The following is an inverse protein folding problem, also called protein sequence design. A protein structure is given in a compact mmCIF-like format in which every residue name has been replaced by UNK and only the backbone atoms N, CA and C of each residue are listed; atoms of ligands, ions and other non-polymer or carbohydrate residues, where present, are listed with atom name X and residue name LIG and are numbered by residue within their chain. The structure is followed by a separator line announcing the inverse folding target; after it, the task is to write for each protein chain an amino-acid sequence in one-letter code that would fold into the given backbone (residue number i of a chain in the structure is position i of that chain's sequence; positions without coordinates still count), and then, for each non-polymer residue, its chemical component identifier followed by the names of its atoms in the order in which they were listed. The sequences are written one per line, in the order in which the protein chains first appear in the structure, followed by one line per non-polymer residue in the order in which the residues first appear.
data_IF_184741628863
#
_entry.id   IF_184741628863
#
_cell.length_a   1.000
_cell.length_b   1.000
_cell.length_c   1.000
_cell.angle_alpha   90.00
_cell.angle_beta   90.00
_cell.angle_gamma   90.00
#
_symmetry.space_group_name_H-M   'P 1'
#
loop_
_entity.id
_entity.type
_entity.pdbx_description
1 polymer ?
#
# COMPACT_ATOMS: atom_id res chain seq x y z
N UNK A 1 -14.53 73.28 3.77
CA UNK A 1 -13.11 72.90 2.79
C UNK A 1 -13.13 71.37 2.92
N UNK A 2 -14.06 70.84 1.47
CA UNK A 2 -13.80 69.97 0.29
C UNK A 2 -12.74 69.07 0.75
N UNK A 3 -12.98 67.78 0.51
CA UNK A 3 -14.06 67.34 -0.40
C UNK A 3 -14.31 65.62 -0.80
N UNK A 4 -15.43 65.03 -1.33
CA UNK A 4 -15.45 64.39 -0.95
C UNK A 4 -15.50 63.46 -2.64
N UNK A 5 -15.02 61.63 -2.44
CA UNK A 5 -14.96 61.68 -4.09
C UNK A 5 -15.60 59.64 -3.62
N UNK A 6 -16.63 59.08 -3.78
CA UNK A 6 -17.30 58.17 -3.78
C UNK A 6 -16.76 57.50 -5.09
N UNK A 7 -16.72 56.11 -5.41
CA UNK A 7 -16.36 55.64 -6.24
C UNK A 7 -18.11 54.46 -6.68
N UNK A 8 -18.51 54.65 -7.62
CA UNK A 8 -19.71 54.43 -7.86
C UNK A 8 -19.74 53.56 -8.81
N UNK A 9 -20.01 52.08 -8.53
CA UNK A 9 -20.68 50.74 -9.78
C UNK A 9 -21.81 51.62 -10.70
N UNK A 10 -21.48 51.20 -11.84
CA UNK A 10 -22.47 50.82 -12.78
C UNK A 10 -22.20 50.33 -14.10
N UNK A 11 -22.81 49.53 -15.28
CA UNK A 11 -22.77 48.45 -16.16
C UNK A 11 -22.76 48.52 -17.18
N UNK A 12 -22.63 47.42 -17.73
CA UNK A 12 -22.92 46.32 -19.32
C UNK A 12 -22.58 46.87 -20.54
N UNK A 13 -22.20 46.39 -21.33
CA UNK A 13 -21.95 44.91 -22.58
C UNK A 13 -20.89 45.18 -23.42
N UNK A 14 -21.06 44.49 -24.24
CA UNK A 14 -21.99 43.10 -25.28
C UNK A 14 -21.55 41.85 -25.23
N UNK A 15 -22.13 41.23 -25.11
CA UNK A 15 -22.13 39.57 -26.05
C UNK A 15 -21.45 39.64 -27.79
N UNK A 16 -20.20 39.10 -27.74
CA UNK A 16 -19.78 38.39 -29.28
C UNK A 16 -19.77 37.21 -29.02
N UNK A 17 -20.15 36.19 -30.11
CA UNK A 17 -20.18 35.31 -30.67
C UNK A 17 -19.10 35.01 -31.36
N UNK A 18 -18.28 33.39 -31.26
CA UNK A 18 -17.09 32.67 -31.79
C UNK A 18 -17.34 31.36 -31.18
N UNK A 19 -17.82 30.32 -31.58
CA UNK A 19 -17.48 29.76 -32.98
C UNK A 19 -16.91 28.77 -32.59
N UNK A 20 -18.14 27.52 -32.94
CA UNK A 20 -17.68 26.02 -32.72
C UNK A 20 -16.51 25.76 -33.70
N UNK A 21 -15.23 24.99 -33.53
CA UNK A 21 -14.64 24.41 -34.60
C UNK A 21 -14.29 22.57 -34.20
N UNK A 22 -15.03 22.16 -34.06
CA UNK A 22 -14.61 20.45 -34.36
C UNK A 22 -13.31 20.00 -34.71
N UNK A 23 -13.01 19.60 -33.63
CA UNK A 23 -10.99 18.34 -34.57
C UNK A 23 -11.99 17.58 -34.32
N UNK A 24 -12.63 16.57 -35.13
CA UNK A 24 -13.02 15.28 -35.11
C UNK A 24 -11.32 14.15 -35.34
N UNK A 25 -10.81 13.56 -34.48
CA UNK A 25 -9.72 13.12 -34.44
C UNK A 25 -9.75 11.47 -34.47
N UNK A 26 -9.91 11.20 -36.55
CA UNK A 26 -9.97 9.47 -36.07
C UNK A 26 -8.88 8.30 -35.87
N UNK A 27 -9.59 7.56 -35.46
CA UNK A 27 -8.99 6.44 -34.76
C UNK A 27 -9.07 5.80 -35.87
N UNK A 28 -8.37 5.27 -36.03
CA UNK A 28 -7.41 4.27 -37.32
C UNK A 28 -6.99 3.20 -36.77
N UNK A 29 -8.00 2.17 -36.79
CA UNK A 29 -7.99 0.85 -35.88
C UNK A 29 -7.07 -0.22 -37.12
N UNK A 30 -5.36 -0.32 -36.25
CA UNK A 30 -4.46 -1.53 -36.44
C UNK A 30 -4.69 -2.87 -35.55
N UNK A 31 -5.08 -3.69 -37.06
CA UNK A 31 -5.52 -5.27 -36.85
C UNK A 31 -4.44 -5.76 -36.58
N UNK A 32 -4.01 -6.70 -35.18
CA UNK A 32 -3.41 -7.92 -34.76
C UNK A 32 -2.84 -9.03 -35.91
N UNK A 33 -2.31 -8.46 -37.09
CA UNK A 33 -1.92 -9.74 -37.68
C UNK A 33 -0.57 -9.26 -38.90
N UNK A 34 0.73 -8.89 -38.77
CA UNK A 34 1.71 -8.70 -39.98
C UNK A 34 2.81 -8.45 -38.83
N UNK A 35 3.21 -9.44 -38.32
CA UNK A 35 4.66 -9.46 -37.94
C UNK A 35 5.74 -10.14 -37.53
N UNK A 36 5.64 -11.19 -38.48
CA UNK A 36 6.85 -12.00 -38.55
C UNK A 36 7.10 -12.94 -39.67
N UNK A 37 7.96 -11.96 -40.72
CA UNK A 37 8.84 -13.24 -41.45
C UNK A 37 9.92 -11.99 -42.15
N UNK A 38 11.16 -12.37 -42.29
CA UNK A 38 12.73 -12.11 -43.02
C UNK A 38 13.18 -11.64 -42.42
N UNK A 39 14.34 -12.18 -41.78
CA UNK A 39 15.56 -11.77 -41.71
C UNK A 39 16.28 -13.52 -41.89
N UNK A 40 16.67 -14.41 -43.05
CA UNK A 40 17.41 -15.55 -43.23
C UNK A 40 19.27 -14.67 -43.64
N UNK A 41 20.16 -15.86 -43.11
CA UNK A 41 21.41 -15.05 -42.79
C UNK A 41 21.93 -16.93 -42.84
N UNK A 42 22.83 -17.33 -43.88
CA UNK A 42 23.05 -18.78 -44.13
C UNK A 42 24.00 -19.41 -43.42
N UNK A 43 24.02 -20.60 -43.22
CA UNK A 43 25.18 -21.17 -42.93
C UNK A 43 26.04 -21.75 -43.70
N UNK A 44 27.06 -21.02 -42.56
CA UNK A 44 28.55 -22.18 -42.74
C UNK A 44 29.97 -21.83 -41.98
N UNK A 45 30.29 -22.32 -40.87
CA UNK A 45 31.54 -22.37 -40.55
C UNK A 45 31.81 -23.01 -39.36
N UNK A 46 32.00 -24.41 -39.20
CA UNK A 46 32.34 -25.22 -37.83
C UNK A 46 33.62 -24.55 -37.85
N UNK A 47 33.79 -24.25 -36.58
CA UNK A 47 35.98 -24.52 -35.92
C UNK A 47 35.67 -24.42 -34.48
N UNK A 48 35.56 -25.43 -33.76
CA UNK A 48 36.09 -25.81 -32.68
C UNK A 48 36.16 -24.40 -31.93
N UNK A 49 34.89 -24.39 -30.51
CA UNK A 49 35.41 -24.17 -29.20
C UNK A 49 35.35 -25.07 -28.17
N UNK A 50 37.10 -25.26 -27.93
CA UNK A 50 37.03 -26.21 -26.74
C UNK A 50 36.37 -25.75 -25.28
N UNK A 51 35.14 -27.11 -25.15
CA UNK A 51 34.71 -26.94 -23.81
C UNK A 51 35.73 -26.56 -22.64
N UNK A 52 35.57 -25.29 -21.91
CA UNK A 52 36.04 -24.96 -20.46
C UNK A 52 34.83 -25.23 -19.33
N UNK A 53 34.65 -25.62 -18.94
CA UNK A 53 33.83 -25.32 -18.23
C UNK A 53 34.12 -24.32 -17.17
N UNK A 54 33.44 -23.76 -16.90
CA UNK A 54 33.10 -22.72 -15.85
C UNK A 54 31.77 -22.60 -15.13
N UNK A 55 31.68 -23.97 -14.45
CA UNK A 55 30.59 -23.75 -13.59
C UNK A 55 30.36 -22.68 -12.51
N UNK A 56 30.61 -21.05 -12.82
CA UNK A 56 30.70 -20.58 -11.55
C UNK A 56 30.13 -18.90 -12.86
N UNK A 57 29.58 -18.72 -13.37
CA UNK A 57 28.64 -17.99 -14.15
C UNK A 57 27.07 -17.51 -14.20
N UNK A 58 26.79 -17.19 -12.62
CA UNK A 58 24.76 -17.23 -12.90
C UNK A 58 24.39 -17.08 -11.58
N UNK A 59 24.92 -16.46 -10.51
CA UNK A 59 23.78 -16.29 -9.11
C UNK A 59 23.77 -14.80 -8.21
N UNK A 60 24.38 -13.56 -8.98
CA UNK A 60 25.15 -12.07 -8.26
C UNK A 60 23.73 -11.56 -8.33
N UNK A 61 22.79 -12.19 -8.31
CA UNK A 61 21.41 -11.01 -7.95
C UNK A 61 20.14 -11.98 -7.64
N UNK A 62 20.46 -12.83 -6.98
CA UNK A 62 19.07 -14.04 -6.67
C UNK A 62 18.29 -13.74 -5.07
N UNK A 63 16.99 -12.87 -5.43
CA UNK A 63 16.90 -12.34 -4.30
C UNK A 63 16.34 -13.54 -3.34
N UNK A 64 16.41 -13.21 -2.03
CA UNK A 64 15.82 -14.15 -0.76
C UNK A 64 15.40 -13.33 0.17
N UNK A 65 14.56 -14.36 1.13
CA UNK A 65 13.85 -13.90 1.84
C UNK A 65 14.82 -13.72 3.37
N UNK A 66 14.69 -12.96 4.02
CA UNK A 66 14.99 -12.50 4.95
C UNK A 66 14.63 -12.87 6.47
N UNK A 67 14.99 -13.28 7.55
CA UNK A 67 14.73 -13.77 8.48
C UNK A 67 14.41 -12.03 9.71
N UNK A 68 13.60 -11.96 10.29
CA UNK A 68 13.41 -10.72 10.66
C UNK A 68 13.70 -11.27 12.05
N UNK A 69 15.59 -10.39 12.58
CA UNK A 69 16.11 -10.24 13.22
C UNK A 69 16.02 -9.28 14.30
N UNK A 70 16.10 -9.53 15.19
CA UNK A 70 16.39 -8.33 16.90
C UNK A 70 14.64 -7.90 16.97
N UNK A 71 14.97 -6.89 18.11
CA UNK A 71 13.98 -6.00 18.21
C UNK A 71 13.37 -5.26 17.33
N UNK A 72 12.35 -4.12 17.54
CA UNK A 72 12.23 -2.98 16.54
C UNK A 72 12.97 -1.93 16.85
N UNK A 73 13.76 -1.33 15.70
CA UNK A 73 14.83 -0.38 15.56
C UNK A 73 14.42 0.48 14.62
N UNK A 74 13.59 1.97 15.51
CA UNK A 74 12.99 2.65 14.94
C UNK A 74 13.85 3.67 13.38
N UNK A 75 15.13 3.79 14.33
CA UNK A 75 16.09 4.29 12.60
C UNK A 75 15.86 3.37 12.00
N UNK A 76 15.57 1.98 11.23
CA UNK A 76 15.43 1.39 10.27
C UNK A 76 14.01 1.54 9.33
N UNK A 77 13.17 2.13 10.31
CA UNK A 77 11.81 2.02 9.80
C UNK A 77 10.92 3.31 9.42
N UNK A 78 11.57 4.18 10.07
CA UNK A 78 11.33 5.57 10.00
C UNK A 78 11.50 6.44 9.13
N UNK A 79 11.29 7.51 8.71
CA UNK A 79 12.23 8.68 7.83
C UNK A 79 13.30 9.45 9.35
N UNK A 80 14.18 9.92 8.96
CA UNK A 80 15.09 10.56 10.23
C UNK A 80 14.28 11.93 10.83
N UNK A 81 13.53 12.91 9.90
CA UNK A 81 12.48 13.95 10.37
C UNK A 81 11.17 13.39 11.16
N UNK A 82 10.95 12.11 11.27
CA UNK A 82 10.23 11.68 11.95
C UNK A 82 10.37 11.63 13.38
N UNK A 83 11.72 10.46 13.19
CA UNK A 83 12.02 10.20 15.18
C UNK A 83 12.20 11.33 16.21
N UNK A 84 12.30 12.57 15.55
CA UNK A 84 12.02 13.79 16.39
C UNK A 84 11.05 14.52 16.30
N UNK A 85 10.32 14.17 15.75
CA UNK A 85 8.93 15.05 15.39
C UNK A 85 7.70 14.35 16.59
N UNK A 86 7.17 16.12 16.93
CA UNK A 86 6.05 15.47 18.25
C UNK A 86 4.29 15.54 17.63
N UNK A 87 3.59 14.85 17.77
CA UNK A 87 2.45 14.93 16.98
C UNK A 87 1.57 16.00 17.94
N UNK A 88 1.07 16.67 17.22
CA UNK A 88 -0.01 18.00 17.44
C UNK A 88 -0.96 17.38 18.97
N UNK A 89 -0.74 17.92 20.01
CA UNK A 89 -1.70 17.62 21.27
C UNK A 89 -3.26 17.14 20.59
N UNK A 90 -3.52 18.27 19.64
CA UNK A 90 -4.83 17.53 19.31
C UNK A 90 -5.13 16.92 18.28
N UNK A 91 -4.22 16.47 17.38
CA UNK A 91 -4.43 15.14 16.92
C UNK A 91 -4.27 14.08 17.82
N UNK A 92 -3.35 13.94 18.38
CA UNK A 92 -3.05 13.08 20.01
C UNK A 92 -4.33 12.32 20.69
N UNK A 93 -5.02 13.61 20.99
CA UNK A 93 -6.34 13.74 21.61
C UNK A 93 -7.07 12.90 20.61
N UNK A 94 -7.17 13.46 19.30
CA UNK A 94 -8.30 12.84 18.67
C UNK A 94 -8.33 11.16 18.28
N UNK A 95 -6.85 10.66 18.13
CA UNK A 95 -6.54 9.17 18.00
C UNK A 95 -7.10 9.00 19.36
N UNK A 96 -7.52 8.85 20.29
CA UNK A 96 -7.10 8.63 21.89
C UNK A 96 -9.06 8.36 21.84
N UNK A 97 -9.89 9.26 21.14
CA UNK A 97 -11.41 8.78 21.13
C UNK A 97 -12.00 7.57 20.82
N UNK A 98 -12.32 6.96 21.67
CA UNK A 98 -13.97 6.07 21.20
C UNK A 98 -14.47 5.95 19.85
N UNK A 99 -15.25 5.63 20.27
CA UNK A 99 -16.61 5.43 19.37
C UNK A 99 -17.51 6.66 19.40
N UNK A 100 -17.87 6.28 20.72
CA UNK A 100 -18.93 7.16 21.30
C UNK A 100 -18.43 8.49 21.76
N UNK A 101 -17.30 9.15 21.93
CA UNK A 101 -17.11 10.06 21.83
C UNK A 101 -16.47 10.68 20.69
N UNK A 102 -15.91 10.24 19.45
CA UNK A 102 -16.14 10.57 18.28
C UNK A 102 -17.64 10.78 17.42
N UNK A 103 -18.68 10.15 17.87
CA UNK A 103 -20.14 9.98 17.22
C UNK A 103 -20.58 11.23 18.20
N UNK A 104 -20.56 11.80 19.54
CA UNK A 104 -20.54 12.97 20.19
C UNK A 104 -20.23 14.03 19.77
N UNK A 105 -19.05 14.10 19.49
CA UNK A 105 -18.35 15.05 18.81
C UNK A 105 -18.80 15.59 17.46
N UNK A 106 -18.72 14.73 16.43
CA UNK A 106 -19.38 14.72 15.57
C UNK A 106 -20.99 14.84 15.05
N UNK A 107 -21.26 14.50 15.70
CA UNK A 107 -22.88 15.04 16.18
C UNK A 107 -23.51 16.61 16.82
N UNK A 108 -22.49 17.01 17.38
CA UNK A 108 -22.66 18.37 17.92
C UNK A 108 -22.32 19.27 17.01
N UNK A 109 -21.19 19.27 15.97
CA UNK A 109 -20.72 19.79 14.53
C UNK A 109 -21.96 19.29 13.13
N UNK A 110 -22.69 18.77 13.74
CA UNK A 110 -23.21 18.25 12.24
C UNK A 110 -24.96 17.65 13.21
N UNK A 111 -26.27 18.62 13.66
CA UNK A 111 -27.04 18.50 14.07
C UNK A 111 -27.73 17.48 13.42
N UNK A 112 -27.54 17.25 12.64
CA UNK A 112 -29.00 16.37 11.57
C UNK A 112 -28.35 15.65 11.35
N UNK A 113 -26.98 15.08 11.86
CA UNK A 113 -26.52 13.58 11.72
C UNK A 113 -27.98 12.50 12.90
N UNK A 114 -27.74 11.38 12.66
CA UNK A 114 -28.61 10.42 13.10
C UNK A 114 -27.44 9.70 13.99
N UNK A 115 -26.84 10.12 15.28
CA UNK A 115 -25.55 9.81 16.30
C UNK A 115 -26.03 8.30 16.31
N UNK A 116 -26.96 7.73 16.58
CA UNK A 116 -27.29 5.92 16.96
C UNK A 116 -26.86 5.56 15.50
N UNK A 117 -27.51 5.73 14.24
CA UNK A 117 -26.61 4.94 12.94
C UNK A 117 -25.74 5.45 12.78
N UNK A 118 -24.36 6.49 13.24
CA UNK A 118 -23.07 7.10 13.14
C UNK A 118 -22.53 5.94 13.94
N UNK A 119 -23.25 5.56 15.14
CA UNK A 119 -22.59 4.66 15.92
C UNK A 119 -22.35 3.30 15.78
N UNK A 120 -23.31 2.82 14.85
CA UNK A 120 -23.41 1.58 13.79
C UNK A 120 -22.53 1.65 13.20
N UNK A 121 -22.27 2.91 12.03
CA UNK A 121 -21.57 2.42 11.17
C UNK A 121 -20.16 2.67 11.94
N UNK A 122 -19.49 3.16 12.31
CA UNK A 122 -18.59 3.50 13.85
C UNK A 122 -17.82 2.27 14.22
N UNK A 123 -18.93 1.13 14.56
CA UNK A 123 -18.51 0.01 15.25
C UNK A 123 -18.83 -1.02 13.97
N UNK A 124 -18.88 -0.83 12.67
CA UNK A 124 -18.67 -1.92 11.68
C UNK A 124 -17.22 -2.45 11.37
N UNK A 125 -17.12 -3.88 11.67
CA UNK A 125 -16.08 -4.96 11.53
C UNK A 125 -15.99 -5.10 10.18
N UNK A 126 -15.31 -5.47 8.66
CA UNK A 126 -15.26 -5.81 7.91
C UNK A 126 -14.38 -6.74 8.02
N UNK A 127 -15.08 -8.62 7.25
CA UNK A 127 -14.59 -9.63 7.03
C UNK A 127 -13.39 -9.71 6.51
N UNK A 128 -13.35 -8.90 4.50
CA UNK A 128 -12.10 -9.41 4.14
C UNK A 128 -10.81 -8.04 3.57
N UNK A 129 -11.83 -6.97 4.44
CA UNK A 129 -10.74 -5.95 3.87
C UNK A 129 -10.49 -4.95 5.40
N UNK A 130 -9.97 -5.69 6.21
CA UNK A 130 -9.65 -5.04 7.51
C UNK A 130 -8.65 -3.93 7.60
N UNK A 131 -7.93 -3.41 6.80
CA UNK A 131 -7.11 -2.59 6.84
C UNK A 131 -7.15 -1.29 5.94
N UNK A 132 -7.66 -0.32 5.78
CA UNK A 132 -7.74 0.57 4.55
C UNK A 132 -6.86 1.76 5.02
N UNK A 133 -7.00 2.81 3.85
CA UNK A 133 -6.15 4.06 3.55
C UNK A 133 -6.90 5.01 2.73
N UNK A 134 -7.55 6.26 2.73
CA UNK A 134 -8.35 7.23 1.91
C UNK A 134 -7.55 8.29 1.62
N UNK A 135 -7.47 8.19 0.02
CA UNK A 135 -6.96 10.35 0.20
C UNK A 135 -8.48 10.23 0.49
N UNK A 136 -8.19 12.09 0.69
CA UNK A 136 -8.68 12.82 1.12
C UNK A 136 -8.47 14.19 0.81
N UNK A 137 -9.48 15.01 0.03
CA UNK A 137 -9.56 16.05 -0.39
C UNK A 137 -10.00 17.17 0.50
N UNK A 138 -9.82 18.55 1.36
CA UNK A 138 -10.44 19.20 2.01
C UNK A 138 -11.04 20.23 0.94
N UNK A 139 -11.94 20.08 0.33
CA UNK A 139 -12.90 21.07 -0.54
C UNK A 139 -13.63 22.35 0.22
N UNK A 140 -13.55 23.72 -0.78
CA UNK A 140 -14.89 24.08 -0.54
C UNK A 140 -15.90 24.47 -2.10
N UNK A 141 -16.68 24.31 -1.39
CA UNK A 141 -17.82 24.60 -2.79
C UNK A 141 -18.17 26.12 -3.11
N UNK A 142 -18.85 26.55 -4.00
CA UNK A 142 -19.44 28.17 -4.36
C UNK A 142 -19.83 28.43 -3.51
N UNK A 143 -20.79 27.86 -2.65
CA UNK A 143 -20.95 29.18 -1.35
C UNK A 143 -20.31 28.66 -0.40
N UNK A 144 -19.26 28.87 -0.32
CA UNK A 144 -18.22 28.55 0.97
C UNK A 144 -18.11 27.51 1.92
N UNK A 145 -18.88 26.57 1.20
CA UNK A 145 -18.99 25.29 2.51
C UNK A 145 -17.41 24.13 2.33
N UNK A 146 -17.45 23.98 3.34
CA UNK A 146 -16.08 23.27 3.11
C UNK A 146 -16.37 21.97 3.53
N UNK A 147 -16.12 20.80 3.00
CA UNK A 147 -16.43 19.26 2.91
C UNK A 147 -14.68 18.74 2.65
N UNK A 148 -14.53 17.68 3.56
CA UNK A 148 -13.32 16.55 3.36
C UNK A 148 -14.30 15.37 2.12
N UNK A 149 -13.91 15.36 1.09
CA UNK A 149 -14.26 14.18 0.17
C UNK A 149 -13.38 13.16 -0.32
N UNK A 150 -13.51 11.81 -0.47
CA UNK A 150 -12.79 10.76 -0.11
C UNK A 150 -12.46 10.49 -1.57
N UNK A 151 -11.19 10.43 -2.31
CA UNK A 151 -10.49 10.25 -3.48
C UNK A 151 -11.01 8.87 -4.14
N UNK A 152 -9.88 8.10 -3.23
CA UNK A 152 -9.80 6.92 -2.89
C UNK A 152 -9.75 6.17 -2.20
N UNK A 153 -9.90 4.80 -1.97
CA UNK A 153 -9.28 3.64 -0.66
C UNK A 153 -8.29 2.75 -0.70
N UNK A 154 -7.63 2.80 -0.42
CA UNK A 154 -6.15 2.11 -0.80
C UNK A 154 -6.07 0.49 0.34
N UNK A 155 -6.10 -0.12 -0.32
CA UNK A 155 -6.17 -1.88 0.51
C UNK A 155 -4.43 -2.30 1.14
N UNK A 156 -3.39 -1.51 0.84
CA UNK A 156 -2.28 -1.67 1.24
C UNK A 156 -1.62 0.33 1.31
N UNK A 157 -2.55 0.61 2.12
CA UNK A 157 -1.97 1.87 2.36
C UNK A 157 -0.40 2.14 2.65
N UNK A 158 0.26 3.01 2.48
CA UNK A 158 0.80 3.70 2.84
C UNK A 158 1.25 4.96 4.04
N UNK A 159 2.20 4.91 4.89
CA UNK A 159 2.41 6.41 5.22
C UNK A 159 3.04 6.19 6.98
N UNK A 160 2.84 5.36 7.39
CA UNK A 160 3.69 4.60 8.81
C UNK A 160 4.77 5.42 9.11
N UNK A 161 5.95 5.34 7.83
CA UNK A 161 7.16 5.91 8.25
C UNK A 161 7.23 6.95 7.70
N UNK A 162 6.21 7.66 7.94
CA UNK A 162 6.08 9.38 7.82
C UNK A 162 5.57 9.76 9.22
N UNK A 163 4.89 9.07 9.94
CA UNK A 163 3.75 8.88 10.67
C UNK A 163 4.54 9.32 12.59
N UNK A 164 4.41 10.72 13.12
CA UNK A 164 5.20 10.67 14.32
C UNK A 164 4.50 9.69 15.42
N UNK A 165 5.26 9.63 16.37
CA UNK A 165 4.38 8.15 17.27
C UNK A 165 3.62 9.15 18.06
N UNK A 166 2.64 8.67 18.48
CA UNK A 166 1.44 8.85 19.34
C UNK A 166 1.77 9.75 20.61
N UNK A 167 2.74 8.90 21.00
CA UNK A 167 3.49 8.38 22.76
C UNK A 167 4.62 8.31 22.92
N UNK A 168 5.61 8.92 23.91
CA UNK A 168 7.25 8.70 23.18
C UNK A 168 7.76 7.89 23.92
N UNK A 169 7.27 6.70 24.49
CA UNK A 169 7.56 5.21 25.10
C UNK A 169 6.94 4.36 23.88
N UNK A 170 6.49 4.30 22.41
CA UNK A 170 5.99 3.43 22.00
C UNK A 170 6.90 3.75 20.91
N UNK A 171 7.90 2.46 20.69
CA UNK A 171 8.69 2.67 19.43
C UNK A 171 8.25 2.29 18.36
N UNK A 172 7.27 1.48 18.16
CA UNK A 172 6.60 0.97 16.82
C UNK A 172 5.38 1.78 16.34
N UNK A 173 4.95 2.44 17.67
CA UNK A 173 3.69 3.15 17.00
C UNK A 173 2.61 2.77 15.98
N UNK A 174 2.45 3.44 15.13
CA UNK A 174 2.03 3.16 14.31
C UNK A 174 1.74 1.90 13.84
N UNK A 175 2.99 0.96 13.17
CA UNK A 175 3.01 -0.42 12.72
C UNK A 175 2.64 -1.07 14.17
N UNK A 176 3.02 -0.76 15.37
CA UNK A 176 2.12 -1.70 16.01
C UNK A 176 0.74 -1.58 16.68
N UNK A 177 0.29 -0.54 16.25
CA UNK A 177 -1.46 0.06 15.76
C UNK A 177 -1.99 -1.16 14.62
N UNK A 178 -1.09 -1.01 13.50
CA UNK A 178 -2.09 -1.75 12.66
C UNK A 178 -1.63 -2.98 12.92
N UNK A 179 -0.52 -3.36 12.76
CA UNK A 179 -0.17 -5.02 13.32
C UNK A 179 -1.31 -5.85 14.18
N UNK A 180 -0.91 -5.11 15.39
CA UNK A 180 -2.05 -5.56 16.90
C UNK A 180 -3.48 -5.77 16.17
N UNK A 181 -4.48 -4.60 15.59
CA UNK A 181 -5.97 -4.85 14.92
C UNK A 181 -5.74 -5.61 13.83
N UNK A 182 -4.67 -6.10 13.36
CA UNK A 182 -4.96 -7.19 12.13
C UNK A 182 -4.52 -8.59 12.45
N UNK A 183 -3.62 -8.80 13.60
CA UNK A 183 -3.11 -10.11 13.71
C UNK A 183 -4.08 -10.82 14.34
N UNK A 184 -5.04 -10.96 14.59
CA UNK A 184 -6.07 -11.73 14.48
C UNK A 184 -6.87 -12.26 13.05
N UNK A 185 -6.44 -11.39 12.17
CA UNK A 185 -7.29 -11.97 11.06
C UNK A 185 -5.74 -12.59 10.28
N UNK A 186 -4.82 -12.68 10.97
CA UNK A 186 -3.65 -13.39 10.22
C UNK A 186 -3.38 -14.83 10.99
N UNK A 187 -3.23 -14.75 12.25
CA UNK A 187 -3.38 -15.78 12.96
C UNK A 187 -4.63 -16.92 12.84
N UNK A 188 -5.58 -16.38 12.16
CA UNK A 188 -6.58 -16.88 12.34
C UNK A 188 -6.62 -18.45 12.32
N UNK A 189 -7.47 -19.75 12.72
CA UNK A 189 -7.44 -20.61 12.80
C UNK A 189 -6.77 -21.33 11.35
N UNK A 190 -6.18 -21.83 10.95
CA UNK A 190 -5.42 -22.29 9.42
C UNK A 190 -4.95 -24.22 9.73
N UNK A 191 -5.10 -24.59 8.74
CA UNK A 191 -4.60 -25.85 8.41
C UNK A 191 -3.84 -26.48 7.62
N UNK A 192 -2.49 -25.05 8.00
CA UNK A 192 -0.94 -25.01 7.17
C UNK A 192 -0.05 -24.58 8.50
N UNK A 193 0.86 -25.15 8.82
CA UNK A 193 1.76 -25.12 9.50
C UNK A 193 2.54 -24.48 9.04
N UNK A 194 3.39 -23.44 9.94
CA UNK A 194 4.69 -22.48 8.75
C UNK A 194 5.06 -21.57 9.93
N UNK A 195 5.38 -20.06 8.57
CA UNK A 195 6.10 -18.96 9.81
C UNK A 195 4.78 -17.89 9.19
N UNK A 196 5.41 -16.70 9.39
CA UNK A 196 5.02 -15.62 8.67
C UNK A 196 5.63 -15.37 8.01
N UNK A 197 4.87 -13.80 7.40
CA UNK A 197 5.92 -13.56 6.12
C UNK A 197 5.24 -11.84 5.78
N UNK A 198 6.11 -11.00 5.23
CA UNK A 198 5.46 -9.94 4.82
C UNK A 198 6.16 -9.84 3.39
N UNK A 199 5.41 -9.68 2.76
CA UNK A 199 5.92 -9.57 1.45
C UNK A 199 5.74 -8.26 0.27
N UNK A 200 6.47 -7.77 -0.24
CA UNK A 200 6.33 -6.54 -1.05
C UNK A 200 6.99 -6.23 -2.31
N UNK A 201 6.38 -5.23 -2.86
CA UNK A 201 7.29 -4.84 -3.92
C UNK A 201 7.87 -3.26 -4.43
N UNK A 202 7.78 -2.90 -3.17
CA UNK A 202 8.19 -1.20 -3.05
C UNK A 202 8.21 -0.90 -1.65
N UNK A 203 8.94 0.18 -1.47
CA UNK A 203 8.82 0.88 -0.06
C UNK A 203 9.74 -0.36 0.77
N UNK A 204 10.58 -1.06 0.91
CA UNK A 204 11.23 -1.67 2.02
C UNK A 204 11.43 -1.29 3.37
N UNK A 205 11.65 0.26 3.69
CA UNK A 205 11.73 1.24 4.87
C UNK A 205 10.29 0.64 5.69
N UNK A 206 9.46 0.76 4.84
CA UNK A 206 7.60 0.34 5.32
C UNK A 206 7.40 -0.79 5.93
N UNK A 207 8.00 -1.71 4.73
CA UNK A 207 7.61 -3.41 4.62
C UNK A 207 8.19 -3.73 6.05
N UNK A 208 9.69 -3.53 6.13
CA UNK A 208 10.93 -3.54 7.09
C UNK A 208 9.96 -3.89 8.76
N UNK A 209 9.29 -2.45 8.93
CA UNK A 209 8.59 -1.70 9.69
C UNK A 209 7.22 -2.84 9.92
N UNK A 210 6.56 -3.29 9.29
CA UNK A 210 5.48 -4.20 9.26
C UNK A 210 5.92 -5.41 9.81
N UNK A 211 7.02 -5.92 9.24
CA UNK A 211 7.98 -7.02 9.55
C UNK A 211 8.21 -6.84 10.89
N UNK A 212 8.94 -6.24 11.13
CA UNK A 212 9.69 -6.32 12.96
C UNK A 212 8.66 -5.88 13.68
N UNK A 213 7.69 -5.72 13.64
CA UNK A 213 6.10 -5.37 14.48
C UNK A 213 5.34 -6.72 14.62
N UNK A 214 5.45 -7.38 13.67
CA UNK A 214 4.64 -8.48 13.41
C UNK A 214 5.65 -9.66 14.10
N UNK A 215 7.03 -9.54 14.07
CA UNK A 215 8.02 -10.47 14.74
C UNK A 215 7.56 -10.37 16.13
N UNK A 216 8.03 -9.10 16.81
CA UNK A 216 7.44 -8.51 17.99
C UNK A 216 6.09 -8.92 18.81
N UNK A 217 5.45 -8.96 18.26
CA UNK A 217 4.69 -9.02 18.48
C UNK A 217 3.95 -10.40 18.98
N UNK A 218 4.10 -11.39 17.27
CA UNK A 218 3.58 -12.24 17.25
C UNK A 218 4.09 -13.19 18.40
N UNK A 219 5.50 -13.14 18.47
CA UNK A 219 6.66 -13.75 18.70
C UNK A 219 6.88 -15.12 18.09
N UNK A 220 7.05 -14.69 16.90
CA UNK A 220 7.33 -15.72 15.78
C UNK A 220 8.13 -15.62 14.35
N UNK A 221 8.42 -16.95 13.68
CA UNK A 221 9.62 -16.01 12.73
C UNK A 221 9.13 -14.95 11.48
N UNK A 222 8.77 -14.39 11.31
CA UNK A 222 8.65 -13.49 10.17
C UNK A 222 9.80 -13.80 8.86
N UNK A 223 9.28 -13.62 7.76
CA UNK A 223 10.00 -13.42 6.57
C UNK A 223 9.75 -12.06 5.96
N UNK A 224 10.94 -11.27 5.59
CA UNK A 224 10.33 -10.18 4.89
C UNK A 224 11.19 -10.49 3.45
N UNK A 225 10.23 -10.18 2.44
CA UNK A 225 10.44 -10.95 1.06
C UNK A 225 9.51 -9.75 -0.07
N UNK A 226 11.01 -10.21 -0.76
CA UNK A 226 10.82 -8.87 -2.23
C UNK A 226 9.89 -10.02 -2.93
N UNK A 227 8.80 -9.40 -3.69
CA UNK A 227 7.39 -9.85 -4.46
C UNK A 227 7.64 -9.23 -5.39
N UNK A 228 8.50 -9.12 -6.98
CA UNK A 228 8.15 -8.09 -7.40
C UNK A 228 7.47 -8.58 -8.79
N UNK A 229 6.43 -8.15 -9.95
CA UNK A 229 5.78 -8.23 -10.85
C UNK A 229 6.81 -8.60 -12.25
N UNK A 230 6.99 -9.75 -12.32
CA UNK A 230 7.42 -9.95 -13.92
C UNK A 230 9.15 -10.46 -13.46
N UNK A 231 9.43 -10.93 -12.09
CA UNK A 231 10.43 -11.91 -11.85
C UNK A 231 10.76 -12.84 -12.09
N UNK A 232 11.59 -13.32 -12.82
CA UNK A 232 11.78 -14.98 -13.20
C UNK A 232 12.34 -15.52 -12.38
N UNK A 233 12.75 -15.33 -11.44
CA UNK A 233 13.09 -16.46 -10.26
C UNK A 233 13.21 -15.77 -8.34
N UNK A 234 11.15 -15.43 -8.53
CA UNK A 234 10.85 -14.98 -7.31
C UNK A 234 11.28 -15.63 -5.50
N UNK A 235 11.81 -15.06 -4.69
CA UNK A 235 12.15 -15.80 -3.72
C UNK A 235 10.47 -16.54 -2.89
N UNK A 236 9.31 -16.41 -3.53
CA UNK A 236 7.93 -16.49 -3.74
C UNK A 236 7.85 -18.15 -4.76
N UNK A 237 7.04 -19.11 -3.66
CA UNK A 237 6.42 -20.05 -4.98
C UNK A 237 4.79 -20.27 -3.81
N UNK A 238 4.32 -21.47 -4.93
CA UNK A 238 3.21 -21.57 -4.29
C UNK A 238 3.29 -22.90 -4.44
N UNK A 239 2.86 -23.98 -3.56
CA UNK A 239 2.92 -25.24 -3.45
C UNK A 239 1.31 -26.27 -2.76
N UNK A 240 0.78 -26.52 -3.38
CA UNK A 240 -0.42 -27.08 -3.25
C UNK A 240 -1.45 -25.49 -1.88
N UNK A 241 -1.20 -24.27 -2.96
CA UNK A 241 -2.06 -23.53 -2.65
C UNK A 241 -1.39 -22.78 -1.39
N UNK A 242 -0.39 -23.32 -0.63
CA UNK A 242 0.43 -22.39 0.17
C UNK A 242 1.33 -21.70 -0.27
N UNK A 243 1.75 -20.81 -0.10
CA UNK A 243 2.94 -19.97 0.03
C UNK A 243 4.01 -20.00 0.52
N UNK A 244 5.18 -20.73 0.30
CA UNK A 244 6.82 -20.47 0.36
C UNK A 244 7.72 -19.68 -0.32
N UNK A 245 8.52 -18.91 1.01
CA UNK A 245 9.25 -18.36 0.71
C UNK A 245 11.26 -18.80 0.64
N UNK A 246 11.35 -18.38 -0.03
CA UNK A 246 13.06 -18.62 0.10
C UNK A 246 14.24 -18.39 0.60
N UNK A 247 14.96 -18.58 1.47
CA UNK A 247 15.73 -17.69 1.86
C UNK A 247 17.04 -17.98 1.46
N UNK A 248 18.44 -17.72 2.07
CA UNK A 248 19.31 -17.43 1.53
C UNK A 248 20.46 -18.51 1.29
N UNK A 249 19.81 -19.93 2.02
CA UNK A 249 20.33 -21.20 2.07
C UNK A 249 19.48 -21.92 1.00
N UNK A 250 18.31 -21.52 0.12
CA UNK A 250 17.85 -21.98 -1.10
C UNK A 250 16.48 -23.14 -0.13
N UNK A 251 17.10 -22.75 0.81
CA UNK A 251 15.44 -23.85 1.66
C UNK A 251 14.20 -22.92 1.53
N UNK A 252 13.02 -24.11 1.20
CA UNK A 252 11.77 -23.26 0.87
C UNK A 252 11.01 -23.20 2.57
N UNK A 253 10.06 -21.94 2.84
CA UNK A 253 9.62 -22.20 4.03
C UNK A 253 8.08 -22.14 4.31
N UNK A 254 7.51 -22.88 4.40
CA UNK A 254 5.68 -22.84 4.00
C UNK A 254 5.19 -21.49 4.79
N UNK A 255 4.22 -20.41 4.59
CA UNK A 255 3.61 -19.60 5.19
C UNK A 255 2.73 -19.51 5.81
N UNK A 256 2.02 -19.79 7.12
CA UNK A 256 0.74 -19.52 7.83
C UNK A 256 0.08 -18.51 7.56
N UNK A 257 0.79 -17.29 7.38
CA UNK A 257 -0.19 -16.12 7.73
C UNK A 257 0.82 -15.15 6.86
N UNK A 258 0.47 -13.95 6.45
CA UNK A 258 0.96 -13.27 5.27
C UNK A 258 0.56 -11.92 5.42
N UNK A 259 1.58 -10.52 6.13
CA UNK A 259 1.01 -9.26 5.51
C UNK A 259 1.64 -9.06 4.05
N UNK A 260 0.24 -8.65 3.63
CA UNK A 260 0.68 -8.37 1.86
C UNK A 260 0.91 -6.80 1.62
N UNK A 261 1.99 -6.46 1.03
CA UNK A 261 2.38 -5.29 0.45
C UNK A 261 3.08 -5.06 -0.29
N UNK A 262 2.17 -6.01 -1.46
CA UNK A 262 2.39 -6.03 -2.84
C UNK A 262 1.24 -5.53 -3.53
N UNK A 263 1.74 -3.86 -3.80
CA UNK A 263 0.89 -2.88 -4.19
C UNK A 263 0.58 -3.04 -5.96
N UNK A 264 1.32 -3.69 -7.04
CA UNK A 264 1.02 -3.28 -8.50
C UNK A 264 1.06 -4.65 -8.62
N UNK A 265 -0.33 -4.89 -9.43
CA UNK A 265 -0.94 -5.82 -10.20
C UNK A 265 -0.54 -7.18 -9.83
N UNK A 266 -1.02 -7.45 -7.92
CA UNK A 266 -1.21 -8.39 -7.18
C UNK A 266 -1.53 -9.62 -7.48
N UNK A 267 -2.46 -9.59 -8.69
CA UNK A 267 -3.21 -10.86 -9.33
C UNK A 267 -2.21 -10.95 -10.66
N UNK A 268 -0.97 -10.73 -10.54
CA UNK A 268 -0.36 -11.91 -11.75
C UNK A 268 0.61 -12.81 -10.93
N UNK A 269 0.45 -12.63 -9.30
CA UNK A 269 1.51 -13.21 -8.76
C UNK A 269 0.63 -14.03 -7.14
N UNK A 270 -0.15 -13.88 -6.64
CA UNK A 270 -0.87 -13.86 -5.95
C UNK A 270 -2.59 -14.98 -6.21
N UNK A 271 -2.52 -16.37 -6.10
CA UNK A 271 -3.52 -16.69 -6.10
C UNK A 271 -4.91 -16.12 -5.12
N UNK A 272 -6.47 -16.19 -6.15
CA UNK A 272 -7.40 -15.69 -5.77
C UNK A 272 -7.37 -16.63 -4.76
N UNK A 273 -7.44 -17.87 -4.50
CA UNK A 273 -7.68 -18.93 -3.85
C UNK A 273 -6.28 -19.32 -3.25
N UNK A 274 -6.33 -19.28 -1.78
CA UNK A 274 -4.69 -19.64 -1.01
C UNK A 274 -5.16 -20.48 0.39
N UNK A 275 -4.54 -20.98 0.78
CA UNK A 275 -4.75 -21.65 2.45
C UNK A 275 -3.59 -20.99 3.32
N UNK A 276 -2.74 -19.92 2.61
CA UNK A 276 -2.29 -19.20 3.56
C UNK A 276 -2.94 -17.98 3.80
N UNK A 277 -3.08 -17.40 4.87
CA UNK A 277 -3.93 -16.44 5.51
C UNK A 277 -3.20 -15.27 4.79
N UNK A 278 -4.32 -14.49 4.84
CA UNK A 278 -3.35 -13.22 4.08
C UNK A 278 -4.23 -12.04 4.55
N UNK A 279 -3.95 -10.97 5.10
CA UNK A 279 -4.52 -9.64 5.28
C UNK A 279 -4.55 -8.88 3.71
N UNK A 280 -6.04 -8.66 3.91
CA UNK A 280 -6.41 -7.83 2.51
C UNK A 280 -6.30 -8.72 1.11
N UNK A 281 -6.64 -10.17 0.80
CA UNK A 281 -6.11 -10.96 -0.59
C UNK A 281 -6.90 -10.40 -1.02
N UNK A 282 -6.56 -10.69 -2.89
CA UNK A 282 -6.29 -10.26 -3.92
C UNK A 282 -7.78 -10.86 -4.11
#
# INVERSE_FOLDING_TARGET
MTTKQSRHYSPALPLAAAGAAEAANEVKEVSSSDRWSLLHVPATVAANYTVVQSDSMQCENRRNAQLVEGGFEQARHFYPRVLNAHIHPLVAAFFRMDNVQVAARYGHLNPAVDEAKLRELLGYQPQHFTWAGSDLLSVTNGSGQRQMVVVETNSCPSGQKSMPPLQDNDASSGYRAVVGATLGALLADTDVDGDLAVVYDKNAMEASGYAAALATESREHVWLVEYYDGDLDPPVTWIADTMHVRDSSGTWHAIRGCLRYVTQRPWNRIPLRTRTRMLNPV
#
